data_IF_590998101733
#
_entry.id   IF_590998101733
#
_cell.length_a   1.000
_cell.length_b   1.000
_cell.length_c   1.000
_cell.angle_alpha   90.00
_cell.angle_beta   90.00
_cell.angle_gamma   90.00
#
_symmetry.space_group_name_H-M   'P 1'
#
loop_
_entity.id
_entity.type
_entity.pdbx_description
1 polymer ?
#
# COMPACT_ATOMS: atom_id res chain seq x y z
N UNK A 1 -9.10 -7.44 20.36
CA UNK A 1 -10.51 -7.37 19.38
C UNK A 1 -10.69 -6.56 18.56
N UNK A 2 -10.65 -5.20 18.61
CA UNK A 2 -10.39 -4.55 17.27
C UNK A 2 -10.09 -4.32 16.36
N UNK A 3 -8.34 -4.05 16.33
CA UNK A 3 -7.63 -4.82 15.95
C UNK A 3 -7.57 -6.21 14.90
N UNK A 4 -7.90 -7.08 16.20
CA UNK A 4 -7.43 -8.65 15.15
C UNK A 4 -8.83 -8.55 14.73
N UNK A 5 -10.03 -8.08 14.78
CA UNK A 5 -11.42 -8.02 13.66
C UNK A 5 -10.83 -7.33 12.39
N UNK A 6 -10.48 -5.91 12.17
CA UNK A 6 -9.62 -5.52 10.76
C UNK A 6 -8.92 -6.00 10.40
N UNK A 7 -7.64 -7.12 10.98
CA UNK A 7 -6.73 -8.06 10.37
C UNK A 7 -7.35 -9.40 9.54
N UNK A 8 -8.65 -10.04 10.33
CA UNK A 8 -9.45 -11.02 10.17
C UNK A 8 -10.08 -10.38 8.36
N UNK A 9 -10.47 -9.31 8.17
CA UNK A 9 -11.01 -8.62 7.79
C UNK A 9 -10.52 -8.46 6.47
N UNK A 10 -9.24 -7.57 6.62
CA UNK A 10 -8.49 -7.38 5.57
C UNK A 10 -8.23 -8.91 5.28
N UNK A 11 -7.51 -9.98 5.72
CA UNK A 11 -7.08 -10.97 5.15
C UNK A 11 -8.34 -11.70 3.96
N UNK A 12 -9.55 -11.67 4.25
CA UNK A 12 -10.42 -12.40 4.06
C UNK A 12 -10.85 -11.39 2.79
N UNK A 13 -10.93 -10.16 3.09
CA UNK A 13 -11.39 -9.35 1.23
C UNK A 13 -10.13 -8.95 1.01
N UNK A 14 -8.60 -9.30 1.07
CA UNK A 14 -7.80 -9.23 0.14
C UNK A 14 -7.56 -11.37 -0.55
N UNK A 15 -8.42 -11.96 -0.30
CA UNK A 15 -8.59 -13.52 -0.20
C UNK A 15 -9.23 -13.15 -1.47
N UNK A 16 -10.53 -12.91 -1.22
CA UNK A 16 -11.27 -12.56 -2.13
C UNK A 16 -11.03 -12.13 -3.66
N UNK A 17 -10.83 -10.87 -3.19
CA UNK A 17 -9.41 -9.69 -4.06
C UNK A 17 -8.89 -10.26 -5.44
N UNK A 18 -7.99 -11.23 -4.88
CA UNK A 18 -6.92 -12.66 -5.32
C UNK A 18 -7.88 -13.20 -5.91
N UNK A 19 -8.78 -14.01 -5.03
CA UNK A 19 -9.42 -15.19 -5.63
C UNK A 19 -10.27 -14.86 -6.88
N UNK A 20 -10.90 -13.28 -7.27
CA UNK A 20 -12.03 -13.03 -8.39
C UNK A 20 -11.03 -12.48 -9.45
N UNK A 21 -10.14 -11.99 -9.22
CA UNK A 21 -8.77 -11.48 -9.87
C UNK A 21 -8.38 -12.57 -10.51
N UNK A 22 -8.09 -13.69 -10.18
CA UNK A 22 -7.66 -14.96 -10.88
C UNK A 22 -8.23 -15.61 -11.68
N UNK A 23 -9.88 -15.62 -11.21
CA UNK A 23 -11.09 -16.15 -11.71
C UNK A 23 -11.13 -15.30 -13.06
N UNK A 24 -10.86 -14.10 -13.16
CA UNK A 24 -11.38 -13.36 -14.14
C UNK A 24 -10.49 -13.32 -15.37
N UNK A 25 -8.83 -13.74 -14.82
CA UNK A 25 -7.69 -13.94 -15.90
C UNK A 25 -7.84 -15.01 -16.57
N UNK A 26 -8.56 -16.10 -15.56
CA UNK A 26 -9.01 -17.42 -16.50
C UNK A 26 -10.10 -17.37 -17.46
N UNK A 27 -10.66 -16.33 -17.49
CA UNK A 27 -12.51 -16.50 -17.77
C UNK A 27 -12.22 -15.84 -19.17
N UNK A 28 -11.48 -14.68 -19.42
CA UNK A 28 -11.69 -13.70 -19.81
C UNK A 28 -10.21 -14.12 -21.19
N UNK A 29 -10.85 -14.45 -22.48
CA UNK A 29 -10.04 -15.21 -23.58
C UNK A 29 -9.83 -13.69 -24.19
N UNK A 30 -10.46 -12.90 -24.52
CA UNK A 30 -9.96 -11.66 -24.93
C UNK A 30 -9.88 -10.20 -24.02
N UNK A 31 -9.43 -10.31 -23.57
CA UNK A 31 -9.64 -8.89 -22.64
C UNK A 31 -9.69 -7.53 -23.52
N UNK A 32 -10.73 -7.10 -23.92
CA UNK A 32 -10.65 -5.45 -24.43
C UNK A 32 -10.61 -4.25 -23.27
N UNK A 33 -10.09 -3.14 -23.07
CA UNK A 33 -10.17 -2.18 -22.87
C UNK A 33 -9.71 -2.41 -21.06
N UNK A 34 -10.67 -1.68 -20.12
CA UNK A 34 -10.46 -2.00 -19.03
C UNK A 34 -10.26 -3.22 -18.39
N UNK A 35 -11.22 -4.22 -18.88
CA UNK A 35 -10.96 -5.50 -18.75
C UNK A 35 -9.48 -6.45 -18.79
N UNK A 36 -8.54 -5.91 -19.65
CA UNK A 36 -7.26 -6.30 -19.61
C UNK A 36 -6.60 -5.66 -18.18
N UNK A 37 -7.01 -4.53 -17.79
CA UNK A 37 -5.72 -4.11 -16.33
C UNK A 37 -6.72 -4.74 -15.20
N UNK A 38 -8.14 -4.37 -15.02
CA UNK A 38 -8.71 -4.81 -14.10
C UNK A 38 -8.24 -6.20 -13.30
N UNK A 39 -8.26 -7.45 -14.05
CA UNK A 39 -7.84 -8.02 -13.26
C UNK A 39 -6.67 -8.12 -12.42
N UNK A 40 -5.76 -7.88 -12.93
CA UNK A 40 -4.44 -7.31 -12.17
C UNK A 40 -3.95 -6.60 -11.61
N UNK A 41 -4.87 -5.60 -11.53
CA UNK A 41 -5.15 -4.45 -10.18
C UNK A 41 -5.90 -5.07 -9.49
N UNK A 42 -6.73 -5.98 -9.15
CA UNK A 42 -7.49 -6.60 -8.64
C UNK A 42 -6.61 -7.96 -7.90
N UNK A 43 -6.07 -8.48 -8.66
CA UNK A 43 -4.67 -9.43 -7.72
C UNK A 43 -3.71 -8.44 -6.90
N UNK A 44 -2.99 -7.20 -7.65
CA UNK A 44 -2.02 -6.58 -6.98
C UNK A 44 -2.21 -5.79 -5.79
N UNK A 45 -3.91 -5.37 -5.67
CA UNK A 45 -4.27 -4.64 -4.60
C UNK A 45 -4.89 -6.30 -3.29
N UNK A 46 -5.37 -6.87 -4.26
CA UNK A 46 -5.33 -8.09 -3.21
C UNK A 46 -4.50 -8.66 -1.96
N UNK A 47 -3.20 -8.93 -2.92
CA UNK A 47 -2.19 -9.76 -2.43
C UNK A 47 -1.33 -8.40 -1.63
N UNK A 48 -1.50 -7.00 -1.85
CA UNK A 48 -1.36 -5.74 -0.58
C UNK A 48 -1.99 -5.97 0.47
N UNK A 49 -3.35 -6.13 0.15
CA UNK A 49 -4.06 -5.68 1.72
C UNK A 49 -3.96 -7.52 2.55
N UNK A 50 -4.23 -8.67 1.53
CA UNK A 50 -3.79 -9.69 2.25
C UNK A 50 -2.52 -9.72 2.74
N UNK A 51 -1.51 -9.38 2.31
CA UNK A 51 -0.05 -9.53 3.26
C UNK A 51 -0.18 -8.67 4.29
N UNK A 52 -1.06 -7.24 4.57
CA UNK A 52 -1.15 -6.51 5.60
C UNK A 52 -2.13 -7.61 6.71
N UNK A 53 -2.67 -7.94 6.11
CA UNK A 53 -4.12 -8.70 6.83
C UNK A 53 -3.03 -9.94 7.57
N UNK A 54 -2.13 -11.10 7.18
CA UNK A 54 -1.43 -11.89 7.87
C UNK A 54 -0.12 -11.45 8.49
N UNK A 55 0.55 -10.20 8.08
CA UNK A 55 1.37 -9.45 8.62
C UNK A 55 0.99 -9.15 10.28
N UNK A 56 -0.08 -8.72 9.62
CA UNK A 56 -0.48 -8.09 11.69
C UNK A 56 -1.50 -9.16 12.36
N UNK A 57 -1.84 -10.22 11.86
CA UNK A 57 -2.31 -11.56 12.70
C UNK A 57 -1.47 -12.10 13.12
N UNK A 58 -0.02 -12.58 12.89
CA UNK A 58 0.99 -13.05 12.80
C UNK A 58 2.02 -12.48 13.84
N UNK A 59 1.92 -11.03 13.89
CA UNK A 59 2.55 -10.13 14.86
C UNK A 59 1.84 -9.94 16.06
N UNK A 60 0.45 -10.12 15.85
CA UNK A 60 -0.20 -10.24 17.12
C UNK A 60 0.03 -11.66 18.06
N UNK A 61 0.33 -12.60 17.09
CA UNK A 61 0.41 -14.34 17.60
C UNK A 61 1.56 -13.68 18.37
N UNK A 62 2.82 -13.50 17.65
CA UNK A 62 3.63 -13.57 18.11
C UNK A 62 3.82 -12.56 19.38
N UNK A 63 3.75 -11.45 19.70
CA UNK A 63 3.28 -10.44 20.38
C UNK A 63 2.95 -10.88 22.24
N UNK A 64 2.11 -11.71 21.47
CA UNK A 64 1.03 -12.16 23.18
C UNK A 64 1.94 -13.13 23.30
N UNK A 65 2.80 -13.82 22.83
CA UNK A 65 3.32 -14.58 23.87
C UNK A 65 4.86 -14.36 24.17
N UNK A 66 4.72 -12.87 23.73
CA UNK A 66 6.46 -12.15 24.24
C UNK A 66 5.60 -10.45 25.09
N UNK A 67 5.30 -10.44 26.29
CA UNK A 67 4.33 -9.61 26.67
C UNK A 67 5.63 -8.10 27.13
N UNK A 68 6.90 -8.83 27.27
CA UNK A 68 8.04 -7.49 27.63
C UNK A 68 7.88 -6.87 26.31
N UNK A 69 8.31 -8.03 25.03
CA UNK A 69 8.48 -7.23 23.51
C UNK A 69 7.50 -6.14 23.35
N UNK A 70 6.20 -6.85 23.53
CA UNK A 70 5.19 -5.63 23.41
C UNK A 70 4.80 -4.48 23.97
N UNK A 71 5.36 -4.75 25.43
CA UNK A 71 5.65 -3.38 26.01
C UNK A 71 6.76 -2.42 25.34
N UNK A 72 7.76 -2.69 25.27
CA UNK A 72 8.76 -1.92 24.29
C UNK A 72 8.70 -1.45 23.29
N UNK A 73 7.84 -2.50 22.35
CA UNK A 73 7.23 -1.55 21.05
C UNK A 73 6.50 -0.37 21.58
N UNK A 74 5.20 -0.53 22.47
CA UNK A 74 4.94 0.18 22.82
C UNK A 74 5.09 1.78 23.34
N UNK A 75 6.30 1.83 24.31
CA UNK A 75 7.04 2.68 24.39
C UNK A 75 8.02 3.48 23.62
N UNK A 76 8.54 2.86 22.78
CA UNK A 76 8.89 3.33 21.37
C UNK A 76 8.36 3.88 19.93
N UNK A 77 7.09 3.40 20.26
CA UNK A 77 6.36 4.06 19.31
C UNK A 77 5.51 5.26 20.05
N UNK A 78 5.15 5.45 21.15
CA UNK A 78 4.71 6.54 21.80
C UNK A 78 6.09 7.33 22.51
N UNK A 79 7.31 7.41 22.14
CA UNK A 79 8.09 7.97 22.15
C UNK A 79 8.45 9.69 20.93
N UNK A 80 8.02 10.84 22.39
CA UNK A 80 8.05 11.69 21.02
C UNK A 80 9.11 12.20 20.22
N UNK A 81 10.32 11.69 20.51
CA UNK A 81 12.03 11.61 20.06
C UNK A 81 11.69 10.76 18.50
N UNK A 82 11.14 9.07 19.11
CA UNK A 82 10.92 8.64 17.95
C UNK A 82 10.21 8.65 16.60
N UNK A 83 8.75 9.48 17.46
CA UNK A 83 8.03 9.89 16.14
C UNK A 83 8.36 11.06 15.33
N UNK A 84 9.03 11.95 16.32
CA UNK A 84 9.90 12.96 15.34
C UNK A 84 10.55 12.21 14.09
N UNK A 85 11.96 11.70 14.82
CA UNK A 85 13.29 10.80 13.33
C UNK A 85 11.93 10.05 12.45
N UNK A 86 11.09 9.15 13.17
CA UNK A 86 9.70 8.52 11.91
C UNK A 86 9.69 9.11 10.98
N UNK A 87 8.75 10.57 11.22
CA UNK A 87 8.13 11.10 10.60
C UNK A 87 9.47 12.17 9.53
N UNK A 88 10.21 12.54 10.06
CA UNK A 88 11.63 13.15 9.21
C UNK A 88 12.30 12.28 8.22
N UNK A 89 12.12 10.66 8.54
CA UNK A 89 12.56 10.00 7.72
C UNK A 89 11.27 9.46 6.84
N UNK A 90 10.24 9.63 6.77
CA UNK A 90 9.48 9.69 6.22
C UNK A 90 9.29 10.41 5.11
N UNK A 91 9.18 11.82 5.82
CA UNK A 91 9.31 12.89 4.65
C UNK A 91 10.41 12.91 3.74
N UNK A 92 11.41 12.39 3.96
CA UNK A 92 12.76 12.07 3.16
C UNK A 92 12.61 11.30 2.23
N UNK A 93 12.13 10.07 2.96
CA UNK A 93 11.82 9.23 1.70
C UNK A 93 10.32 9.26 0.60
N UNK A 94 9.71 10.23 1.16
CA UNK A 94 8.53 10.54 0.10
C UNK A 94 9.39 11.48 -0.95
N UNK A 95 9.80 12.51 -0.45
CA UNK A 95 10.68 13.80 -1.64
C UNK A 95 11.62 12.63 -2.31
N UNK A 96 12.62 11.85 -2.22
CA UNK A 96 13.25 10.85 -2.86
C UNK A 96 12.12 9.63 -3.79
N UNK A 97 11.16 9.20 -3.21
CA UNK A 97 10.02 8.19 -4.10
C UNK A 97 9.25 9.27 -5.49
N UNK A 98 9.12 10.92 -4.92
CA UNK A 98 8.79 11.71 -6.09
C UNK A 98 9.64 11.28 -7.07
N UNK A 99 10.83 11.81 -6.43
CA UNK A 99 11.94 12.21 -8.06
C UNK A 99 12.35 10.39 -8.87
N UNK A 100 12.06 9.52 -7.97
CA UNK A 100 12.53 7.88 -8.44
C UNK A 100 11.24 7.63 -9.48
N UNK A 101 10.16 7.91 -8.93
CA UNK A 101 8.50 7.30 -9.97
C UNK A 101 8.77 8.52 -11.07
N UNK A 102 8.87 10.03 -11.04
CA UNK A 102 9.09 10.78 -12.04
C UNK A 102 10.12 10.34 -12.99
N UNK A 103 11.52 9.70 -12.82
CA UNK A 103 12.54 8.92 -13.38
C UNK A 103 11.67 7.74 -14.33
N UNK A 104 11.20 6.55 -13.19
CA UNK A 104 10.29 5.55 -14.18
C UNK A 104 9.61 5.97 -15.07
N UNK A 105 8.97 6.87 -14.78
CA UNK A 105 7.77 7.37 -15.58
C UNK A 105 8.65 7.23 -16.80
N UNK A 106 9.21 8.40 -16.56
CA UNK A 106 10.20 9.19 -17.81
C UNK A 106 10.80 7.78 -18.81
N UNK A 107 11.77 7.11 -18.38
CA UNK A 107 12.39 5.90 -18.64
C UNK A 107 11.34 4.82 -19.55
N UNK A 108 10.32 4.18 -18.43
CA UNK A 108 9.15 3.23 -19.58
C UNK A 108 8.30 4.01 -20.39
N UNK A 109 8.27 5.01 -20.56
CA UNK A 109 7.84 5.72 -21.51
C UNK A 109 8.42 5.58 -22.90
N UNK A 110 10.05 6.15 -22.67
CA UNK A 110 10.74 6.01 -23.78
C UNK A 110 11.08 4.70 -24.10
N UNK A 111 11.00 3.06 -23.39
CA UNK A 111 11.12 2.25 -23.64
C UNK A 111 10.14 1.62 -24.51
N UNK A 112 9.16 2.24 -24.64
CA UNK A 112 7.86 1.70 -25.25
C UNK A 112 7.32 0.77 -24.31
N UNK A 113 7.16 0.52 -23.55
CA UNK A 113 6.73 -0.40 -22.27
C UNK A 113 5.07 -0.02 -22.88
N UNK A 114 4.21 -1.16 -22.56
CA UNK A 114 2.81 -1.41 -22.84
C UNK A 114 2.09 -0.01 -22.32
N UNK A 115 1.32 0.83 -22.91
CA UNK A 115 0.62 1.89 -22.32
C UNK A 115 -0.32 1.83 -21.16
N UNK A 116 -1.11 0.33 -20.73
CA UNK A 116 -1.60 0.43 -19.74
C UNK A 116 -0.65 0.59 -18.17
N UNK A 117 0.48 -0.15 -18.58
CA UNK A 117 1.50 -0.31 -17.30
C UNK A 117 1.90 1.27 -16.94
N UNK A 118 2.19 2.24 -18.24
CA UNK A 118 2.60 3.32 -17.96
C UNK A 118 1.36 4.10 -16.91
N UNK A 119 0.13 3.92 -17.97
CA UNK A 119 -0.73 4.64 -16.98
C UNK A 119 -1.31 4.56 -16.07
N UNK A 120 -1.11 3.07 -15.46
CA UNK A 120 -1.49 2.44 -14.05
C UNK A 120 -0.02 3.25 -13.15
N UNK A 121 1.11 3.31 -13.40
CA UNK A 121 2.43 4.03 -12.77
C UNK A 121 2.02 5.55 -12.55
N UNK A 122 1.28 6.42 -13.75
CA UNK A 122 0.95 7.66 -13.62
C UNK A 122 0.23 7.94 -12.51
N UNK A 123 -0.93 6.98 -12.71
CA UNK A 123 -1.85 7.18 -11.70
C UNK A 123 -1.41 6.94 -10.04
N UNK A 124 -0.57 5.86 -10.13
CA UNK A 124 -0.27 5.56 -8.89
C UNK A 124 0.54 7.12 -8.17
N UNK A 125 1.58 7.71 -9.00
CA UNK A 125 2.32 8.85 -9.09
C UNK A 125 1.53 9.93 -8.36
N UNK A 126 0.21 9.92 -9.46
CA UNK A 126 -0.23 11.19 -9.08
C UNK A 126 -1.45 11.18 -7.52
N UNK A 127 -1.22 9.46 -7.36
CA UNK A 127 -2.57 9.50 -5.67
C UNK A 127 -1.94 9.67 -5.36
N UNK A 128 -0.48 9.37 -4.77
CA UNK A 128 0.78 9.98 -3.80
C UNK A 128 0.91 11.14 -4.02
N UNK A 129 1.01 12.02 -4.81
CA UNK A 129 1.34 13.46 -5.01
C UNK A 129 -0.31 13.93 -4.26
N UNK A 130 -1.40 13.88 -4.68
CA UNK A 130 -2.68 14.38 -4.19
C UNK A 130 -2.94 14.14 -2.74
N UNK A 131 -2.56 12.74 -2.38
CA UNK A 131 -2.53 12.27 -1.07
C UNK A 131 -1.58 13.36 0.36
N UNK A 132 -0.59 13.29 -0.68
CA UNK A 132 0.19 14.24 0.01
C UNK A 132 -0.09 15.91 0.27
N UNK A 133 -0.79 16.42 -0.96
CA UNK A 133 -1.26 17.51 -0.61
C UNK A 133 -2.39 17.83 0.26
N UNK A 134 -3.07 16.66 0.08
CA UNK A 134 -4.40 16.92 1.03
C UNK A 134 -4.48 17.14 2.65
N UNK A 135 -3.28 15.76 2.96
CA UNK A 135 -2.78 15.78 3.98
C UNK A 135 -2.08 17.11 4.40
N UNK A 136 -1.36 17.87 3.36
CA UNK A 136 -0.61 18.87 4.45
C UNK A 136 -1.83 20.48 3.83
N UNK A 137 -2.92 20.11 3.38
CA UNK A 137 -4.01 21.21 3.31
C UNK A 137 -4.71 21.00 4.71
N UNK A 138 -4.85 19.99 5.27
CA UNK A 138 -5.78 19.23 6.47
C UNK A 138 -4.50 19.63 7.63
N UNK A 139 -3.82 19.12 7.20
CA UNK A 139 -2.53 19.69 8.85
C UNK A 139 -2.19 21.12 8.95
N UNK A 140 -1.83 21.95 7.83
CA UNK A 140 -2.11 23.40 7.44
C UNK A 140 -3.06 23.89 8.52
N UNK A 141 -4.19 23.57 8.53
CA UNK A 141 -5.57 23.85 9.04
C UNK A 141 -5.77 23.61 10.81
N UNK A 142 -5.59 22.26 10.98
CA UNK A 142 -5.81 22.19 12.07
C UNK A 142 -4.40 22.16 13.44
N UNK A 143 -3.13 22.21 12.72
CA UNK A 143 -1.83 22.85 13.58
C UNK A 143 -1.97 24.17 13.45
#
# INVERSE_FOLDING_TARGET
MKKDITAYFALVFGLLLVSIGLYLIKTIIEPQGIMRALPYVCVGLGCGILGHGIGNIISNRVLKNHPDIDKQIKIEKLDERNIAIGNHAKAKAYDMMIFIFGALILTFSLMGVDMVAILLLVFAYLFIVGYGIYYRYKFDKEL
#
